data_IF_541511090067
#
_entry.id   IF_541511090067
#
_cell.length_a   1.000
_cell.length_b   1.000
_cell.length_c   1.000
_cell.angle_alpha   90.00
_cell.angle_beta   90.00
_cell.angle_gamma   90.00
#
_symmetry.space_group_name_H-M   'P 1'
#
loop_
_entity.id
_entity.type
_entity.pdbx_description
1 polymer ?
#
# COMPACT_ATOMS: atom_id res chain seq x y z
N UNK A 1 -46.48 28.58 -13.05
CA UNK A 1 -46.14 27.65 -12.05
C UNK A 1 -45.30 26.28 -12.24
N UNK A 2 -46.00 25.54 -13.38
CA UNK A 2 -45.40 24.35 -13.42
C UNK A 2 -44.21 24.39 -14.14
N UNK A 3 -43.45 25.60 -14.46
CA UNK A 3 -42.63 25.35 -15.33
C UNK A 3 -40.99 25.57 -14.09
N UNK A 4 -41.40 26.09 -12.70
CA UNK A 4 -40.76 26.35 -11.47
C UNK A 4 -40.58 24.68 -11.02
N UNK A 5 -42.12 24.36 -10.94
CA UNK A 5 -41.99 22.92 -10.14
C UNK A 5 -41.13 22.01 -11.05
N UNK A 6 -41.21 21.68 -12.15
CA UNK A 6 -40.05 20.71 -13.06
C UNK A 6 -38.65 21.42 -12.71
N UNK A 7 -38.71 22.41 -12.99
CA UNK A 7 -37.12 22.88 -12.91
C UNK A 7 -36.34 22.80 -11.40
N UNK A 8 -37.47 23.09 -10.69
CA UNK A 8 -37.37 22.19 -8.78
C UNK A 8 -36.85 20.67 -8.52
N UNK A 9 -37.76 20.20 -9.50
CA UNK A 9 -37.71 18.60 -9.62
C UNK A 9 -36.55 18.20 -10.30
N UNK A 10 -35.97 18.61 -11.17
CA UNK A 10 -35.08 18.30 -12.31
C UNK A 10 -33.64 18.32 -10.88
N UNK A 11 -33.77 19.47 -10.80
CA UNK A 11 -32.72 20.15 -9.91
C UNK A 11 -32.26 19.32 -8.70
N UNK A 12 -33.49 19.09 -7.86
CA UNK A 12 -33.37 18.15 -6.58
C UNK A 12 -33.00 16.43 -7.28
N UNK A 13 -33.40 15.96 -8.19
CA UNK A 13 -33.16 14.62 -8.50
C UNK A 13 -32.15 14.35 -9.10
N UNK A 14 -31.32 15.77 -9.74
CA UNK A 14 -29.71 15.65 -9.97
C UNK A 14 -29.14 15.73 -8.97
N UNK A 15 -29.01 16.60 -8.02
CA UNK A 15 -28.93 16.31 -6.06
C UNK A 15 -28.81 14.92 -5.52
N UNK A 16 -29.69 14.27 -5.93
CA UNK A 16 -30.19 13.20 -5.38
C UNK A 16 -29.19 12.06 -6.17
N UNK A 17 -28.93 12.31 -7.02
CA UNK A 17 -27.98 11.56 -8.10
C UNK A 17 -26.65 11.76 -7.33
N UNK A 18 -25.82 12.90 -7.53
CA UNK A 18 -24.91 13.04 -7.16
C UNK A 18 -24.42 12.85 -5.51
N UNK A 19 -25.33 12.98 -4.90
CA UNK A 19 -25.27 12.18 -3.41
C UNK A 19 -25.23 10.84 -3.14
N UNK A 20 -25.95 10.10 -3.88
CA UNK A 20 -25.82 8.73 -4.26
C UNK A 20 -24.73 8.23 -4.56
N UNK A 21 -23.96 8.87 -5.48
CA UNK A 21 -22.57 8.67 -5.91
C UNK A 21 -21.45 8.89 -4.86
N UNK A 22 -21.65 10.01 -4.15
CA UNK A 22 -20.30 10.51 -2.77
C UNK A 22 -21.06 9.35 -1.96
N UNK A 23 -22.28 9.03 -1.30
CA UNK A 23 -22.71 8.14 -0.30
C UNK A 23 -21.57 6.41 -0.66
N UNK A 24 -22.19 5.78 -2.00
CA UNK A 24 -21.25 4.48 -2.56
C UNK A 24 -19.71 4.49 -2.69
N UNK A 25 -19.24 5.90 -3.01
CA UNK A 25 -17.43 6.21 -2.73
C UNK A 25 -17.15 6.14 -1.71
N UNK A 26 -17.81 7.06 -0.58
CA UNK A 26 -17.51 6.73 0.70
C UNK A 26 -17.88 5.39 1.60
N UNK A 27 -18.74 4.66 1.24
CA UNK A 27 -19.18 2.89 2.08
C UNK A 27 -17.97 2.41 1.68
N UNK A 28 -17.48 2.57 0.13
CA UNK A 28 -16.16 1.33 -0.56
C UNK A 28 -15.08 2.15 0.15
N UNK A 29 -14.15 3.77 0.81
CA UNK A 29 -13.15 3.74 1.48
C UNK A 29 -13.76 3.52 2.93
N UNK A 30 -14.89 3.53 3.28
CA UNK A 30 -14.98 2.84 5.10
C UNK A 30 -14.91 1.66 4.71
N UNK A 31 -15.13 0.72 3.87
CA UNK A 31 -14.57 -0.83 4.24
C UNK A 31 -13.41 -0.84 3.87
N UNK A 32 -12.30 0.05 3.44
CA UNK A 32 -11.04 -0.51 2.69
C UNK A 32 -10.47 0.06 4.24
N UNK A 33 -11.05 1.10 5.28
CA UNK A 33 -10.52 1.51 6.18
C UNK A 33 -10.79 0.44 7.41
N UNK A 34 -11.90 0.15 7.71
CA UNK A 34 -12.19 -1.44 8.26
C UNK A 34 -11.48 -2.68 7.67
N UNK A 35 -10.39 -2.99 7.15
CA UNK A 35 -9.70 -3.48 6.86
C UNK A 35 -8.09 -3.69 6.93
N UNK A 36 -7.92 -2.08 7.54
CA UNK A 36 -6.66 -0.98 7.99
C UNK A 36 -6.52 -1.78 8.90
N UNK A 37 -6.64 -2.81 9.23
CA UNK A 37 -6.45 -3.76 11.12
C UNK A 37 -4.40 -3.44 10.65
N UNK A 38 -3.99 -2.77 10.74
CA UNK A 38 -2.37 -2.72 10.66
C UNK A 38 -2.00 -3.56 11.42
N UNK A 39 -2.58 -4.22 12.23
CA UNK A 39 -1.97 -5.19 13.47
C UNK A 39 -1.54 -6.64 12.82
N UNK A 40 -1.83 -6.82 11.70
CA UNK A 40 -2.10 -7.97 10.79
C UNK A 40 -2.04 -7.85 9.23
N UNK A 41 -1.39 -6.30 8.92
CA UNK A 41 -1.00 -6.51 8.18
C UNK A 41 0.35 -7.16 7.62
N UNK A 42 0.14 -7.80 5.90
CA UNK A 42 1.22 -8.57 5.66
C UNK A 42 2.34 -7.54 4.94
N UNK A 43 3.64 -7.52 5.29
CA UNK A 43 4.36 -6.22 4.53
C UNK A 43 5.23 -7.20 3.20
N UNK A 44 5.57 -7.10 2.32
CA UNK A 44 6.49 -7.48 1.72
C UNK A 44 7.32 -6.56 1.08
N UNK A 45 8.57 -6.95 1.34
CA UNK A 45 9.47 -6.07 0.60
C UNK A 45 10.69 -7.08 -0.09
N UNK A 46 10.64 -6.33 -1.63
CA UNK A 46 11.46 -6.56 -2.28
C UNK A 46 12.57 -5.93 -2.34
N UNK A 47 14.04 -6.56 -2.22
CA UNK A 47 15.07 -5.95 -2.31
C UNK A 47 16.25 -6.22 -3.43
N UNK A 48 15.71 -5.63 -4.89
CA UNK A 48 16.00 -5.73 -6.34
C UNK A 48 17.93 -5.31 -6.24
N UNK A 49 18.90 -6.56 -5.84
CA UNK A 49 20.51 -6.02 -5.81
C UNK A 49 20.39 -5.37 -6.97
N UNK A 50 22.08 -4.26 -6.48
CA UNK A 50 22.92 -3.40 -7.95
C UNK A 50 23.77 -4.39 -8.14
N UNK A 51 24.08 -5.75 -7.91
CA UNK A 51 25.01 -6.26 -8.18
C UNK A 51 25.00 -7.47 -9.43
N UNK A 52 23.17 -7.45 -9.76
CA UNK A 52 22.78 -8.81 -10.40
C UNK A 52 23.45 -9.20 -11.22
N UNK A 53 24.01 -8.33 -11.98
CA UNK A 53 25.37 -8.35 -12.83
C UNK A 53 26.44 -9.39 -12.93
N UNK A 54 26.77 -8.96 -11.33
CA UNK A 54 27.97 -9.45 -10.38
C UNK A 54 27.60 -10.83 -10.08
N UNK A 55 26.29 -11.59 -10.21
CA UNK A 55 25.99 -12.87 -9.56
C UNK A 55 24.88 -12.28 -8.11
N UNK A 56 24.51 -10.87 -8.10
CA UNK A 56 23.77 -10.81 -6.36
C UNK A 56 22.54 -10.54 -6.90
N UNK A 57 22.10 -11.72 -5.84
CA UNK A 57 20.31 -12.36 -5.86
C UNK A 57 19.80 -10.78 -5.24
N UNK A 58 18.50 -10.66 -5.93
CA UNK A 58 17.53 -9.89 -5.81
C UNK A 58 16.58 -10.59 -4.41
N UNK A 59 15.94 -10.29 -3.74
CA UNK A 59 15.11 -10.86 -2.26
C UNK A 59 13.49 -10.63 -2.66
N UNK A 60 12.50 -11.36 -1.75
CA UNK A 60 11.47 -11.03 -1.96
C UNK A 60 11.21 -11.70 -0.04
N UNK A 61 10.71 -11.18 0.53
CA UNK A 61 10.50 -10.94 2.22
C UNK A 61 8.94 -10.98 2.43
N UNK A 62 8.39 -11.78 2.82
CA UNK A 62 6.96 -11.64 3.31
C UNK A 62 6.97 -11.43 5.07
N UNK A 63 6.43 -10.43 5.82
CA UNK A 63 6.82 -10.25 7.30
C UNK A 63 4.82 -9.86 7.25
N UNK A 64 4.78 -10.28 8.37
CA UNK A 64 3.85 -10.31 9.41
C UNK A 64 3.78 -9.28 10.92
N UNK A 65 3.29 -8.36 10.88
CA UNK A 65 3.81 -7.59 12.05
C UNK A 65 3.48 -5.75 11.77
N UNK A 66 5.33 -5.46 12.18
CA UNK A 66 5.39 -4.20 12.14
C UNK A 66 6.31 -4.01 10.38
N UNK A 67 6.28 -2.55 9.71
CA UNK A 67 6.84 -1.98 8.76
C UNK A 67 8.45 -2.14 9.40
N UNK A 68 8.92 -1.85 10.18
CA UNK A 68 10.33 -1.95 10.73
C UNK A 68 10.46 -3.56 10.64
N UNK A 69 10.25 -4.22 11.28
CA UNK A 69 10.01 -5.60 11.50
C UNK A 69 10.60 -6.26 9.93
N UNK A 70 9.40 -5.76 9.03
CA UNK A 70 9.42 -6.38 7.69
C UNK A 70 11.03 -5.92 7.11
N UNK A 71 11.33 -4.55 6.93
CA UNK A 71 12.74 -4.05 6.52
C UNK A 71 13.78 -4.75 6.98
N UNK A 72 13.40 -5.09 8.30
CA UNK A 72 15.03 -5.74 9.10
C UNK A 72 14.90 -6.84 8.29
N UNK A 73 13.45 -7.42 8.36
CA UNK A 73 13.51 -9.31 8.35
C UNK A 73 14.25 -9.43 6.40
N UNK A 74 14.07 -8.15 6.03
CA UNK A 74 14.53 -8.69 4.64
C UNK A 74 15.79 -8.31 3.75
N UNK A 75 16.52 -7.25 4.68
CA UNK A 75 18.29 -7.02 4.53
C UNK A 75 18.58 -8.06 5.20
N UNK A 76 18.31 -8.79 5.97
CA UNK A 76 18.89 -9.96 7.07
C UNK A 76 18.86 -11.59 5.73
N UNK A 77 17.87 -11.14 5.64
CA UNK A 77 17.46 -12.30 4.30
C UNK A 77 18.45 -11.93 2.93
N UNK A 78 18.47 -11.06 2.63
CA UNK A 78 19.28 -10.16 1.79
C UNK A 78 20.66 -10.71 1.98
N UNK A 79 21.61 -9.76 3.00
CA UNK A 79 22.73 -10.14 3.38
C UNK A 79 23.24 -11.87 3.37
N UNK A 80 22.17 -12.78 3.43
CA UNK A 80 22.38 -13.99 4.12
C UNK A 80 22.29 -14.29 2.70
N UNK A 81 21.41 -14.10 1.45
CA UNK A 81 21.60 -14.90 0.28
C UNK A 81 23.05 -14.25 -0.63
N UNK A 82 23.12 -13.22 -0.57
CA UNK A 82 24.66 -12.02 -1.21
C UNK A 82 25.91 -12.60 -0.12
N UNK A 83 25.75 -13.09 0.55
CA UNK A 83 27.06 -12.96 1.81
C UNK A 83 27.66 -11.79 2.27
N UNK A 84 26.65 -10.99 1.99
CA UNK A 84 27.42 -9.35 2.25
C UNK A 84 26.68 -8.92 3.00
N UNK A 85 27.48 -8.03 4.20
CA UNK A 85 26.91 -7.38 5.54
C UNK A 85 26.29 -6.20 4.70
N UNK A 86 26.42 -5.54 3.23
CA UNK A 86 26.14 -4.50 3.17
C UNK A 86 24.60 -4.84 2.07
N UNK A 87 23.65 -3.53 2.50
CA UNK A 87 22.60 -4.10 1.86
C UNK A 87 22.45 -2.93 0.36
N UNK A 88 23.07 -3.39 -0.67
CA UNK A 88 23.12 -2.31 -1.91
C UNK A 88 21.95 -3.21 -2.83
N UNK A 89 20.92 -2.50 -2.28
CA UNK A 89 19.63 -2.94 -3.48
C UNK A 89 18.66 -1.40 -3.54
N UNK A 90 17.81 -1.68 -4.33
CA UNK A 90 16.20 -0.88 -4.59
C UNK A 90 15.05 -1.50 -3.96
N UNK A 91 14.97 -0.84 -3.09
CA UNK A 91 13.65 -0.99 -2.71
C UNK A 91 12.36 -0.82 -2.86
N UNK A 92 11.45 -1.90 -2.50
CA UNK A 92 9.63 -1.63 -2.96
C UNK A 92 9.45 -2.55 -2.18
N UNK A 93 8.80 -1.88 -1.34
CA UNK A 93 7.58 -2.09 -0.12
C UNK A 93 6.43 -2.11 -0.48
N UNK A 94 5.54 -3.09 -0.48
CA UNK A 94 4.19 -3.30 -0.52
C UNK A 94 3.09 -3.85 1.16
N UNK A 95 2.16 -3.38 1.17
CA UNK A 95 1.11 -4.20 2.42
C UNK A 95 0.25 -4.59 1.83
N UNK A 96 0.06 -5.98 2.10
CA UNK A 96 -1.25 -6.87 1.77
C UNK A 96 -2.46 -6.43 2.83
N UNK A 97 -3.27 -5.80 2.74
CA UNK A 97 -4.68 -5.44 3.46
C UNK A 97 -6.18 -6.39 2.72
N UNK A 98 -6.39 -7.14 3.47
CA UNK A 98 -7.49 -8.35 2.89
C UNK A 98 -7.27 -9.03 1.53
N UNK A 99 -7.72 -8.53 0.23
CA UNK A 99 -7.34 -8.95 -0.83
C UNK A 99 -6.52 -7.83 -1.02
N UNK A 100 -6.52 -6.78 -1.44
CA UNK A 100 -5.69 -5.81 -1.31
C UNK A 100 -4.29 -5.71 -1.82
N UNK A 101 -3.74 -4.89 -2.71
CA UNK A 101 -2.28 -4.89 -2.38
C UNK A 101 -1.95 -3.45 -2.55
N UNK A 102 -0.93 -2.69 -1.77
CA UNK A 102 -0.30 -1.35 -1.64
C UNK A 102 0.72 -1.27 -1.93
N UNK A 103 1.17 -0.68 -2.84
CA UNK A 103 2.78 0.01 -2.49
C UNK A 103 2.72 1.17 -1.68
N UNK A 104 4.04 1.06 -0.50
CA UNK A 104 4.35 2.37 0.43
C UNK A 104 5.12 3.01 -0.26
N UNK A 105 4.81 4.00 -0.10
CA UNK A 105 5.52 5.10 -0.90
C UNK A 105 7.00 5.22 0.01
N UNK A 106 8.09 5.37 0.08
CA UNK A 106 9.39 5.65 0.17
C UNK A 106 9.63 6.77 1.67
N UNK A 107 9.10 7.78 1.54
CA UNK A 107 8.81 8.47 2.79
C UNK A 107 8.34 7.53 3.89
N UNK A 108 7.82 6.44 3.83
CA UNK A 108 7.17 6.27 5.08
C UNK A 108 8.19 4.36 5.66
N UNK A 109 8.72 4.35 5.06
CA UNK A 109 9.61 3.29 5.39
C UNK A 109 11.18 3.84 5.32
N UNK A 110 11.76 4.41 4.53
CA UNK A 110 13.20 4.83 4.23
C UNK A 110 14.36 5.19 5.77
N UNK A 111 13.40 5.58 6.82
CA UNK A 111 13.91 6.06 8.12
C UNK A 111 14.32 4.12 8.65
N UNK A 112 13.88 3.17 8.50
CA UNK A 112 14.18 2.06 8.80
C UNK A 112 15.18 1.37 8.15
N UNK A 113 15.71 1.54 7.24
CA UNK A 113 16.80 1.20 6.18
C UNK A 113 18.24 1.26 6.94
N UNK A 114 18.89 0.18 7.11
CA UNK A 114 20.12 0.59 7.93
C UNK A 114 21.28 1.34 6.95
N UNK A 115 21.52 2.29 7.77
CA UNK A 115 22.58 3.13 7.31
C UNK A 115 24.30 2.27 7.27
#
# INVERSE_FOLDING_TARGET
MEQLQVYLYEQTRDRLKELKRQITKTKKALGRVEHLNIEHAEYRVNLISQWEAQGGKSTSTAHIGSLEGAIRAAEDEFKRENGSQDVRARYSVEVTVGKDVYSIPEKYWQRYVSK
#
